data_IF_794924483982
#
_entry.id   IF_794924483982
#
_cell.length_a   1.000
_cell.length_b   1.000
_cell.length_c   1.000
_cell.angle_alpha   90.00
_cell.angle_beta   90.00
_cell.angle_gamma   90.00
#
_symmetry.space_group_name_H-M   'P 1'
#
loop_
_entity.id
_entity.type
_entity.pdbx_description
1 polymer ?
#
# COMPACT_ATOMS: atom_id res chain seq x y z
N UNK A 1 -64.09 62.94 -20.25
CA UNK A 1 -64.04 62.95 -18.86
C UNK A 1 -63.74 61.79 -18.76
N UNK A 2 -62.76 61.84 -17.83
CA UNK A 2 -62.71 60.64 -16.93
C UNK A 2 -63.78 59.29 -16.73
N UNK A 3 -62.87 57.92 -16.88
CA UNK A 3 -62.43 57.15 -15.46
C UNK A 3 -62.54 55.79 -15.80
N UNK A 4 -61.41 55.24 -15.60
CA UNK A 4 -60.87 54.16 -14.92
C UNK A 4 -61.52 52.67 -15.51
N UNK A 5 -60.55 51.79 -16.34
CA UNK A 5 -60.96 50.52 -17.13
C UNK A 5 -59.71 49.60 -16.24
N UNK A 6 -59.83 49.02 -15.04
CA UNK A 6 -58.84 47.90 -14.46
C UNK A 6 -59.28 46.77 -15.37
N UNK A 7 -57.83 46.32 -15.77
CA UNK A 7 -58.27 44.93 -16.41
C UNK A 7 -56.65 43.94 -16.59
N UNK A 8 -56.02 43.43 -15.62
CA UNK A 8 -55.04 42.38 -15.91
C UNK A 8 -54.06 42.37 -17.19
N UNK A 9 -52.90 43.10 -16.73
CA UNK A 9 -51.65 42.47 -17.81
C UNK A 9 -51.00 41.22 -16.78
N UNK A 10 -51.01 40.33 -17.45
CA UNK A 10 -49.86 39.28 -17.09
C UNK A 10 -48.59 39.65 -17.24
N UNK A 11 -48.12 39.08 -16.09
CA UNK A 11 -46.44 39.48 -16.04
C UNK A 11 -45.68 38.24 -16.56
N UNK A 12 -45.54 37.88 -17.17
CA UNK A 12 -45.09 36.91 -18.24
C UNK A 12 -43.26 36.86 -17.18
N UNK A 13 -43.37 36.43 -16.08
CA UNK A 13 -41.95 35.71 -15.92
C UNK A 13 -41.01 34.68 -16.30
N UNK A 14 -40.02 35.67 -17.29
CA UNK A 14 -39.58 34.66 -17.97
C UNK A 14 -37.80 33.90 -16.94
N UNK A 15 -38.40 32.76 -16.74
CA UNK A 15 -37.42 31.80 -15.97
C UNK A 15 -36.37 31.44 -16.27
N UNK A 16 -34.99 32.02 -16.60
CA UNK A 16 -34.28 31.62 -17.16
C UNK A 16 -33.75 30.33 -16.22
N UNK A 17 -34.02 29.03 -16.56
CA UNK A 17 -33.48 27.90 -16.69
C UNK A 17 -31.87 27.80 -17.04
N UNK A 18 -31.11 28.43 -16.39
CA UNK A 18 -29.43 27.89 -16.21
C UNK A 18 -29.27 26.66 -16.19
N UNK A 19 -29.61 25.49 -17.49
CA UNK A 19 -28.66 24.57 -17.49
C UNK A 19 -27.33 24.50 -16.44
N UNK A 20 -26.93 24.23 -15.59
CA UNK A 20 -25.50 23.61 -15.19
C UNK A 20 -25.14 22.40 -16.21
N UNK A 21 -24.95 22.70 -17.18
CA UNK A 21 -23.33 22.26 -17.57
C UNK A 21 -22.67 21.22 -16.31
N UNK A 22 -22.54 20.94 -15.45
CA UNK A 22 -22.29 20.05 -15.10
C UNK A 22 -20.49 19.14 -16.06
N UNK A 23 -19.89 20.35 -16.26
CA UNK A 23 -18.74 19.50 -17.04
C UNK A 23 -18.46 18.31 -16.11
N UNK A 24 -18.49 17.28 -16.97
CA UNK A 24 -17.52 15.79 -16.76
C UNK A 24 -16.17 16.37 -17.05
N UNK A 25 -15.77 16.53 -15.72
CA UNK A 25 -13.96 16.22 -15.58
C UNK A 25 -14.12 14.98 -15.97
N UNK A 26 -12.87 15.00 -16.71
CA UNK A 26 -12.21 13.63 -17.76
C UNK A 26 -12.11 13.04 -16.48
N UNK A 27 -12.88 11.42 -15.86
CA UNK A 27 -12.19 10.50 -14.68
C UNK A 27 -10.62 10.31 -15.54
N UNK A 28 -9.77 11.04 -14.95
CA UNK A 28 -8.36 10.49 -15.33
C UNK A 28 -7.80 9.20 -14.51
N UNK A 29 -8.84 8.20 -13.95
CA UNK A 29 -8.72 6.96 -13.42
C UNK A 29 -8.19 6.12 -14.08
N UNK A 30 -7.45 4.88 -13.61
CA UNK A 30 -6.70 4.14 -14.23
C UNK A 30 -7.81 3.35 -15.13
N UNK A 31 -8.73 2.75 -14.49
CA UNK A 31 -9.77 1.81 -15.18
C UNK A 31 -10.80 2.81 -16.16
N UNK A 32 -10.44 3.85 -16.11
CA UNK A 32 -10.96 4.85 -17.08
C UNK A 32 -10.33 5.09 -18.76
N UNK A 33 -9.48 5.46 -18.23
CA UNK A 33 -7.66 5.30 -19.07
C UNK A 33 -7.98 4.20 -19.73
N UNK A 34 -7.88 3.06 -18.89
CA UNK A 34 -7.71 1.70 -20.10
C UNK A 34 -8.82 1.17 -20.67
N UNK A 35 -9.90 1.61 -20.46
CA UNK A 35 -11.31 1.24 -20.80
C UNK A 35 -11.84 2.09 -22.20
N UNK A 36 -11.51 3.12 -22.16
CA UNK A 36 -11.46 3.96 -23.57
C UNK A 36 -10.07 3.58 -24.23
N UNK A 37 -9.27 3.31 -24.20
CA UNK A 37 -7.96 2.74 -24.77
C UNK A 37 -8.58 1.31 -25.63
N UNK A 38 -8.71 0.72 -24.61
CA UNK A 38 -9.53 -0.94 -25.55
C UNK A 38 -10.38 -0.15 -26.21
N UNK A 39 -11.88 0.21 -25.92
CA UNK A 39 -12.41 0.67 -26.79
C UNK A 39 -11.89 1.34 -28.22
N UNK A 40 -10.75 2.35 -28.39
CA UNK A 40 -10.37 2.68 -29.42
C UNK A 40 -9.70 1.34 -30.33
N UNK A 41 -9.05 0.74 -29.57
CA UNK A 41 -8.17 -0.64 -29.97
C UNK A 41 -8.85 -1.26 -30.74
N UNK A 42 -10.49 -1.83 -30.26
CA UNK A 42 -11.45 -2.68 -31.22
C UNK A 42 -11.93 -1.84 -31.62
N UNK A 43 -11.99 -0.61 -31.57
CA UNK A 43 -12.17 -0.04 -33.21
C UNK A 43 -11.79 -0.01 -34.01
N UNK A 44 -10.51 0.50 -34.31
CA UNK A 44 -9.23 0.15 -35.18
C UNK A 44 -8.86 -1.33 -35.89
N UNK A 45 -8.73 -2.02 -34.67
CA UNK A 45 -8.45 -3.40 -35.35
C UNK A 45 -9.70 -4.60 -35.42
N UNK A 46 -11.04 -3.96 -35.10
CA UNK A 46 -11.95 -4.56 -35.23
C UNK A 46 -12.13 -5.67 -34.94
N UNK A 47 -11.87 -5.97 -32.70
CA UNK A 47 -12.40 -7.59 -32.54
C UNK A 47 -13.47 -7.11 -31.41
N UNK A 48 -14.04 -7.88 -31.14
CA UNK A 48 -15.38 -7.83 -30.07
C UNK A 48 -14.96 -7.33 -29.06
N UNK A 49 -15.95 -7.54 -28.00
CA UNK A 49 -15.75 -6.85 -26.76
C UNK A 49 -14.95 -8.10 -25.70
N UNK A 50 -13.94 -7.54 -25.12
CA UNK A 50 -13.25 -8.29 -24.32
C UNK A 50 -13.59 -8.42 -23.09
N UNK A 51 -14.25 -9.63 -22.49
CA UNK A 51 -14.30 -9.84 -21.05
C UNK A 51 -12.82 -10.05 -20.34
N UNK A 52 -12.69 -9.22 -19.23
CA UNK A 52 -11.63 -8.32 -18.61
C UNK A 52 -11.71 -9.63 -17.38
N UNK A 53 -10.97 -10.76 -16.67
CA UNK A 53 -11.25 -11.09 -15.56
C UNK A 53 -11.52 -10.18 -14.06
N UNK A 54 -11.79 -10.74 -13.14
CA UNK A 54 -12.30 -9.58 -12.07
C UNK A 54 -10.18 -9.80 -11.59
N UNK A 55 -9.86 -8.27 -11.27
CA UNK A 55 -9.01 -8.58 -10.16
C UNK A 55 -8.79 -8.74 -9.18
N UNK A 56 -8.16 -9.96 -8.80
CA UNK A 56 -7.46 -10.48 -7.99
C UNK A 56 -6.81 -10.61 -7.80
N UNK A 57 -5.97 -9.47 -6.73
CA UNK A 57 -4.97 -9.42 -5.64
C UNK A 57 -4.41 -10.45 -4.81
N UNK A 58 -3.15 -10.76 -4.59
CA UNK A 58 -2.84 -11.33 -2.98
C UNK A 58 -3.25 -10.38 -2.37
N UNK A 59 -3.99 -11.32 -0.92
CA UNK A 59 -4.37 -10.58 0.17
C UNK A 59 -2.80 -9.93 1.05
N UNK A 60 -2.66 -9.02 1.38
CA UNK A 60 -1.46 -8.80 2.64
C UNK A 60 -2.22 -10.16 3.63
N UNK A 61 -0.79 -10.90 4.45
CA UNK A 61 -1.14 -11.51 4.94
C UNK A 61 -1.93 -11.21 6.76
N UNK A 62 -2.77 -11.56 7.37
CA UNK A 62 -3.89 -11.28 7.72
C UNK A 62 -2.98 -11.30 9.73
N UNK A 63 -3.47 -9.92 10.24
CA UNK A 63 -2.91 -9.78 11.28
C UNK A 63 -2.28 -10.93 12.94
N UNK A 64 -3.38 -12.21 12.54
CA UNK A 64 -3.08 -13.61 13.27
C UNK A 64 -2.00 -14.28 12.72
N UNK A 65 -1.82 -14.26 11.53
CA UNK A 65 -0.11 -14.97 10.52
C UNK A 65 0.87 -14.06 11.11
N UNK A 66 0.79 -12.74 10.79
CA UNK A 66 1.49 -11.96 11.36
C UNK A 66 2.10 -11.64 12.51
N UNK A 67 1.31 -11.79 13.65
CA UNK A 67 1.27 -11.39 14.93
C UNK A 67 2.25 -12.69 15.77
N UNK A 68 3.03 -12.11 16.79
CA UNK A 68 3.81 -12.94 17.80
C UNK A 68 3.24 -12.62 19.00
N UNK A 69 3.12 -14.04 20.02
CA UNK A 69 2.32 -13.87 21.19
C UNK A 69 3.74 -13.59 22.13
N UNK A 70 4.22 -12.36 22.58
CA UNK A 70 4.45 -12.05 23.89
C UNK A 70 4.58 -12.68 24.79
N UNK A 71 5.60 -13.44 26.05
CA UNK A 71 5.63 -13.32 27.42
C UNK A 71 4.53 -12.20 28.09
N UNK A 72 3.77 -12.32 29.12
CA UNK A 72 3.14 -12.00 29.94
C UNK A 72 3.70 -12.06 31.04
N UNK A 73 4.19 -11.09 31.89
CA UNK A 73 3.98 -11.10 33.43
C UNK A 73 2.93 -11.39 34.34
N UNK A 74 2.80 -12.03 34.62
CA UNK A 74 1.73 -12.23 36.19
C UNK A 74 1.97 -12.35 37.42
N UNK A 75 1.34 -10.75 38.25
CA UNK A 75 1.93 -10.70 39.34
C UNK A 75 0.44 -11.30 40.08
N UNK A 76 0.96 -11.87 41.32
CA UNK A 76 -0.19 -12.32 42.52
C UNK A 76 -0.44 -10.67 42.88
N UNK A 77 -1.77 -10.44 43.64
CA UNK A 77 -2.39 -9.08 44.37
C UNK A 77 -1.23 -8.91 45.35
N UNK A 78 -0.84 -9.63 46.35
CA UNK A 78 0.58 -9.31 47.17
C UNK A 78 1.63 -8.77 46.73
N UNK A 79 2.09 -9.35 45.37
CA UNK A 79 3.25 -8.86 44.61
C UNK A 79 3.11 -7.46 43.73
N UNK A 80 1.79 -6.99 43.76
CA UNK A 80 1.33 -5.94 43.19
C UNK A 80 1.03 -5.24 44.23
N UNK A 81 0.73 -5.59 45.05
CA UNK A 81 0.56 -4.33 46.70
C UNK A 81 1.64 -3.71 46.78
N UNK A 82 3.09 -4.75 46.81
CA UNK A 82 4.60 -4.45 47.35
C UNK A 82 5.14 -3.70 46.12
N UNK A 83 4.39 -3.29 45.59
CA UNK A 83 5.47 -2.18 44.35
C UNK A 83 4.48 -1.15 44.99
N UNK A 84 3.77 -0.72 45.73
CA UNK A 84 3.10 0.67 45.98
C UNK A 84 4.03 1.78 46.05
N UNK A 85 5.59 1.10 46.06
CA UNK A 85 6.71 1.94 46.30
C UNK A 85 7.20 2.46 45.13
N UNK A 86 7.20 1.94 43.91
CA UNK A 86 7.53 2.38 42.78
C UNK A 86 6.18 2.41 41.61
N UNK A 87 6.30 3.86 40.48
CA UNK A 87 5.59 3.92 39.41
C UNK A 87 5.30 2.67 38.42
N UNK A 88 5.93 1.60 38.75
CA UNK A 88 5.80 0.40 38.04
C UNK A 88 4.85 0.09 38.54
N UNK A 89 3.81 0.19 39.81
CA UNK A 89 2.36 -0.28 40.37
C UNK A 89 1.20 0.22 39.20
N UNK A 90 1.58 1.57 39.01
CA UNK A 90 -0.08 2.50 38.22
C UNK A 90 0.46 2.23 36.86
N UNK A 91 2.24 2.06 35.85
CA UNK A 91 1.76 1.44 35.07
C UNK A 91 1.15 0.08 34.60
N UNK A 92 1.43 -0.81 35.87
CA UNK A 92 0.88 -2.78 35.72
C UNK A 92 -0.66 -2.29 35.94
N UNK A 93 -1.65 -1.55 36.90
CA UNK A 93 -2.67 -0.85 37.21
C UNK A 93 -3.32 -0.85 35.86
N UNK A 94 -2.61 0.39 35.07
CA UNK A 94 -3.47 0.42 34.07
C UNK A 94 -3.02 -0.66 32.81
N UNK A 95 -1.93 -1.24 32.71
CA UNK A 95 -2.38 -2.24 31.66
C UNK A 95 -3.39 -3.51 32.42
N UNK A 96 -4.10 -3.47 33.68
CA UNK A 96 -4.98 -4.19 34.21
C UNK A 96 -6.53 -3.67 33.81
N UNK A 97 -6.44 -2.49 33.39
CA UNK A 97 -7.85 -1.65 32.81
C UNK A 97 -8.23 -2.46 32.02
N UNK A 98 -9.80 -2.03 31.21
CA UNK A 98 -10.66 -1.95 30.22
C UNK A 98 -9.85 -1.56 28.98
N UNK A 99 -8.94 -0.40 28.95
CA UNK A 99 -8.26 -0.37 27.98
C UNK A 99 -7.14 -0.67 27.86
N UNK A 100 -5.94 -0.73 29.27
CA UNK A 100 -5.21 -1.90 29.07
C UNK A 100 -4.91 -3.02 28.30
N UNK A 101 -5.90 -3.74 28.64
CA UNK A 101 -6.23 -5.56 28.11
C UNK A 101 -6.83 -5.05 26.37
N UNK A 102 -7.18 -4.08 26.18
CA UNK A 102 -7.63 -3.83 24.53
C UNK A 102 -6.71 -2.86 23.96
N UNK A 103 -5.48 -2.52 24.22
CA UNK A 103 -4.91 -1.14 23.80
C UNK A 103 -4.33 -2.21 22.48
N UNK A 104 -4.40 -1.49 21.30
CA UNK A 104 -3.45 -1.27 20.34
C UNK A 104 -1.88 -1.90 20.43
N UNK A 105 -1.77 -2.70 19.13
CA UNK A 105 -0.13 -3.11 19.56
C UNK A 105 1.04 -2.09 19.52
N UNK A 106 0.23 -1.00 18.95
CA UNK A 106 1.52 0.63 18.95
C UNK A 106 1.77 1.01 20.35
N UNK A 107 0.44 0.68 21.15
CA UNK A 107 0.36 1.23 22.78
C UNK A 107 0.98 0.08 23.36
N UNK A 108 0.84 -1.02 22.91
CA UNK A 108 1.15 -2.45 23.76
C UNK A 108 2.99 -2.14 23.90
N UNK A 109 3.67 -1.89 22.91
CA UNK A 109 4.81 -1.58 22.26
C UNK A 109 5.78 -0.70 23.17
N UNK A 110 5.32 0.96 23.04
CA UNK A 110 5.52 1.48 24.41
C UNK A 110 5.35 1.39 25.68
N UNK A 111 4.08 0.26 26.16
CA UNK A 111 4.03 0.38 27.61
C UNK A 111 5.04 -0.80 27.74
N UNK A 112 5.52 -1.41 27.08
CA UNK A 112 6.77 -2.57 27.22
C UNK A 112 8.16 -1.63 27.41
N UNK A 113 8.07 -0.68 26.70
CA UNK A 113 9.37 -0.11 26.89
C UNK A 113 9.43 1.14 28.15
N UNK A 114 8.28 1.26 29.00
CA UNK A 114 8.06 2.35 29.59
C UNK A 114 7.90 0.98 31.41
N UNK A 115 7.34 -0.22 30.68
CA UNK A 115 7.66 -0.88 31.94
C UNK A 115 9.11 -1.44 32.09
N UNK A 116 10.40 -1.93 31.14
CA UNK A 116 11.38 -1.75 31.35
C UNK A 116 12.15 -0.55 32.21
N UNK A 117 12.20 0.64 31.84
CA UNK A 117 12.70 1.68 32.11
C UNK A 117 11.87 1.53 33.72
N UNK A 118 10.96 1.71 33.99
CA UNK A 118 9.91 1.71 35.54
C UNK A 118 10.56 0.48 36.24
N UNK A 119 10.73 -0.70 35.84
CA UNK A 119 10.97 -1.73 36.48
C UNK A 119 12.66 -1.60 36.82
N UNK A 120 13.30 -1.49 36.30
CA UNK A 120 14.73 -0.64 36.50
C UNK A 120 14.68 -0.15 37.55
N UNK A 121 14.14 1.14 37.88
CA UNK A 121 14.28 2.12 38.95
C UNK A 121 13.09 1.34 40.23
N UNK A 122 12.57 0.13 39.98
CA UNK A 122 11.42 -0.15 41.11
C UNK A 122 12.42 -1.55 41.45
N UNK A 123 13.43 -1.68 40.53
CA UNK A 123 14.62 -2.73 41.35
C UNK A 123 15.41 -2.11 42.52
N UNK A 124 15.70 -0.70 42.20
CA UNK A 124 17.20 0.07 43.20
C UNK A 124 16.34 0.41 44.08
N UNK A 125 14.66 0.42 44.36
CA UNK A 125 13.85 1.09 45.42
C UNK A 125 13.39 0.16 46.32
N UNK A 126 13.29 -1.18 45.78
CA UNK A 126 13.09 -2.27 46.42
C UNK A 126 14.32 -2.71 47.10
N UNK A 127 14.12 -2.49 48.76
CA UNK A 127 15.07 -3.42 49.86
C UNK A 127 15.53 -4.52 49.42
N UNK A 128 16.97 -5.13 49.73
CA UNK A 128 17.18 -6.66 49.70
C UNK A 128 16.60 -7.16 51.38
N UNK A 129 15.24 -7.68 51.39
CA UNK A 129 15.13 -7.91 52.40
C UNK A 129 14.47 -9.77 51.74
N UNK A 130 14.39 -10.78 52.67
CA UNK A 130 13.55 -11.77 52.41
C UNK A 130 12.08 -11.38 52.44
N UNK A 131 11.58 -10.40 52.52
CA UNK A 131 10.17 -10.20 51.96
C UNK A 131 9.87 -9.88 50.77
N UNK A 132 10.83 -9.37 50.13
CA UNK A 132 11.08 -8.70 48.06
C UNK A 132 11.64 -9.38 47.65
N UNK A 133 12.38 -10.82 48.32
CA UNK A 133 13.77 -11.53 47.46
C UNK A 133 12.95 -11.64 46.00
N UNK A 134 11.66 -12.92 46.45
CA UNK A 134 10.76 -13.47 45.15
C UNK A 134 10.38 -12.49 44.45
N UNK A 135 9.53 -10.78 44.75
CA UNK A 135 9.28 -10.67 44.25
C UNK A 135 10.79 -9.56 43.04
N UNK A 136 11.92 -8.97 43.27
CA UNK A 136 12.84 -8.94 42.74
C UNK A 136 13.28 -10.16 41.81
N UNK A 137 13.45 -11.28 42.31
CA UNK A 137 13.47 -11.85 41.31
C UNK A 137 12.90 -12.19 40.14
N UNK A 138 11.78 -12.27 40.19
CA UNK A 138 10.25 -12.19 39.37
C UNK A 138 10.54 -10.60 38.27
N UNK A 139 11.05 -9.91 38.84
CA UNK A 139 10.99 -8.41 37.94
C UNK A 139 12.28 -8.68 37.48
N UNK A 140 13.48 -9.15 37.88
CA UNK A 140 14.71 -9.44 36.50
C UNK A 140 14.45 -10.33 36.00
N UNK A 141 13.69 -11.43 36.02
CA UNK A 141 13.16 -12.29 34.88
C UNK A 141 12.24 -11.51 33.86
N UNK A 142 11.44 -11.22 34.35
CA UNK A 142 10.19 -10.06 33.05
C UNK A 142 10.98 -9.32 32.38
N UNK A 143 12.34 -8.49 33.04
CA UNK A 143 13.10 -7.34 32.59
C UNK A 143 13.81 -8.27 31.70
N UNK A 144 14.31 -9.08 32.02
CA UNK A 144 15.04 -10.22 30.76
C UNK A 144 13.96 -11.01 29.46
N UNK A 145 12.99 -10.92 29.96
CA UNK A 145 12.03 -11.62 29.03
C UNK A 145 11.39 -10.11 28.02
N UNK A 146 10.91 -9.54 29.02
CA UNK A 146 10.47 -7.95 27.85
C UNK A 146 11.67 -7.50 27.05
N UNK A 147 12.66 -7.88 27.40
CA UNK A 147 14.40 -6.94 26.65
C UNK A 147 14.32 -8.08 25.76
N UNK A 148 14.08 -9.25 25.59
CA UNK A 148 14.15 -10.67 24.70
C UNK A 148 13.34 -10.17 23.69
N UNK A 149 11.85 -9.75 23.91
CA UNK A 149 10.19 -9.96 22.70
C UNK A 149 10.43 -8.62 22.10
N UNK A 150 11.36 -7.20 23.01
CA UNK A 150 10.99 -6.49 22.33
C UNK A 150 10.94 -5.77 20.98
N UNK A 151 11.86 -6.91 19.89
CA UNK A 151 11.57 -6.34 18.76
C UNK A 151 10.25 -7.52 18.09
N UNK A 152 10.03 -8.30 18.70
CA UNK A 152 8.67 -9.28 18.08
C UNK A 152 7.49 -8.02 18.55
N UNK A 153 7.50 -7.70 19.48
CA UNK A 153 6.39 -6.72 20.68
C UNK A 153 6.25 -5.37 19.09
N UNK A 154 7.80 -4.75 18.51
CA UNK A 154 7.58 -3.60 17.69
C UNK A 154 7.12 -4.56 16.16
N UNK A 155 7.04 -4.96 15.87
CA UNK A 155 6.77 -6.29 14.63
C UNK A 155 5.20 -6.27 14.69
N UNK A 156 5.02 -6.61 15.86
CA UNK A 156 3.45 -6.72 16.26
C UNK A 156 3.06 -5.17 16.41
N UNK A 157 3.48 -4.13 16.51
CA UNK A 157 3.44 -2.67 15.95
C UNK A 157 3.43 -2.02 14.90
N UNK A 158 4.29 -2.66 13.78
CA UNK A 158 4.41 -2.30 12.56
C UNK A 158 3.63 -3.26 11.56
N UNK A 159 4.06 -4.01 11.26
CA UNK A 159 4.02 -5.58 10.12
C UNK A 159 2.68 -6.08 10.79
N UNK A 160 2.36 -6.17 11.81
CA UNK A 160 1.28 -6.42 12.71
C UNK A 160 0.39 -5.83 13.06
N UNK A 161 0.25 -5.06 12.71
CA UNK A 161 -0.72 -3.94 12.97
C UNK A 161 -1.72 -3.30 12.20
N UNK A 162 -2.86 -2.64 12.60
CA UNK A 162 -4.43 -2.18 12.13
C UNK A 162 -3.52 -1.66 10.51
N UNK A 163 -2.74 -0.59 10.93
CA UNK A 163 -2.81 0.91 9.97
C UNK A 163 -1.64 -0.05 8.66
N UNK A 164 -0.59 -1.11 8.83
CA UNK A 164 -0.46 -1.74 8.14
C UNK A 164 -0.73 -2.63 7.13
N UNK A 165 -1.73 -3.64 8.18
CA UNK A 165 -3.62 -4.20 6.69
C UNK A 165 -3.97 -3.22 5.84
N UNK A 166 -4.23 -1.66 6.52
CA UNK A 166 -4.71 -0.84 5.71
C UNK A 166 -4.51 -0.10 4.83
N UNK A 167 -3.18 0.10 4.88
CA UNK A 167 -2.19 0.52 4.04
C UNK A 167 -1.98 -0.39 2.74
N UNK A 168 -2.14 -1.81 3.33
CA UNK A 168 -2.06 -2.88 1.78
C UNK A 168 -2.95 -3.36 1.31
N UNK A 169 -4.10 -3.03 1.91
CA UNK A 169 -5.56 -3.73 2.18
C UNK A 169 -6.04 -3.33 0.52
N UNK A 170 -6.92 -4.12 -0.26
CA UNK A 170 -7.16 -3.40 -1.62
C UNK A 170 -8.03 -2.45 -1.69
N UNK A 171 -7.51 -1.49 -2.08
CA UNK A 171 -8.02 -0.21 -2.47
C UNK A 171 -9.24 -0.96 -3.38
N UNK A 172 -11.09 -0.39 -3.78
CA UNK A 172 -11.64 -0.55 -4.52
C UNK A 172 -11.57 -0.25 -5.24
N UNK A 173 -10.68 1.38 -5.39
CA UNK A 173 -10.64 2.27 -6.65
C UNK A 173 -9.07 2.30 -6.61
N UNK A 174 -8.96 2.32 -8.33
CA UNK A 174 -7.42 2.30 -8.41
C UNK A 174 -7.39 3.63 -9.08
N UNK A 175 -6.00 4.17 -8.61
CA UNK A 175 -5.18 5.52 -9.01
C UNK A 175 -5.98 6.00 -9.74
N UNK A 176 -6.02 7.66 -9.71
CA UNK A 176 -5.77 8.78 -10.92
C UNK A 176 -4.50 9.01 -11.06
N UNK A 177 -4.13 9.31 -12.20
CA UNK A 177 -2.86 10.14 -13.27
C UNK A 177 -2.81 11.38 -12.02
N UNK A 178 -3.51 12.09 -11.75
CA UNK A 178 -3.58 12.77 -10.73
C UNK A 178 -2.34 12.53 -9.40
N UNK A 179 -2.82 11.24 -8.96
CA UNK A 179 -2.24 10.97 -7.70
C UNK A 179 -1.22 9.81 -7.99
N UNK A 180 -0.96 9.77 -8.74
CA UNK A 180 0.53 9.25 -9.57
C UNK A 180 1.96 10.81 -9.95
N UNK A 181 1.23 11.84 -10.38
CA UNK A 181 2.10 12.56 -10.46
C UNK A 181 2.52 13.39 -9.22
N UNK A 182 1.62 13.29 -8.14
CA UNK A 182 1.93 13.76 -6.76
C UNK A 182 2.82 12.75 -6.00
N UNK A 183 4.03 13.37 -5.70
CA UNK A 183 4.72 12.32 -4.68
C UNK A 183 4.33 11.69 -3.55
N UNK A 184 3.94 11.11 -2.84
CA UNK A 184 3.19 10.98 -1.42
C UNK A 184 3.99 10.73 -0.30
N UNK A 185 4.87 11.94 -0.12
CA UNK A 185 6.37 12.56 0.55
C UNK A 185 5.94 12.39 1.98
N UNK A 186 4.98 12.57 2.45
CA UNK A 186 4.28 12.11 4.25
C UNK A 186 4.09 10.83 4.45
N UNK A 187 3.73 9.60 3.28
CA UNK A 187 3.36 8.41 3.80
C UNK A 187 5.03 7.99 3.65
N UNK A 188 5.59 8.40 2.41
CA UNK A 188 7.32 7.58 2.26
C UNK A 188 7.87 8.24 3.82
N UNK A 189 7.78 9.20 4.45
CA UNK A 189 8.59 9.55 5.25
C UNK A 189 8.34 8.76 6.70
N UNK A 190 6.54 8.69 6.58
CA UNK A 190 6.09 7.65 7.45
C UNK A 190 6.45 6.22 7.51
N UNK A 191 6.60 5.64 6.20
CA UNK A 191 7.25 3.68 5.91
C UNK A 191 8.56 4.29 6.50
N UNK A 192 9.37 5.28 6.15
CA UNK A 192 10.94 4.83 6.03
C UNK A 192 11.28 5.20 7.83
N UNK A 193 10.34 5.88 8.48
CA UNK A 193 10.83 5.72 10.18
C UNK A 193 9.94 4.56 10.85
N UNK A 194 8.83 3.90 10.27
CA UNK A 194 8.69 3.10 10.54
C UNK A 194 9.35 1.73 10.88
N UNK A 195 9.98 1.73 9.36
CA UNK A 195 10.87 0.71 9.03
C UNK A 195 12.57 0.53 9.59
N UNK A 196 12.20 2.55 10.06
CA UNK A 196 14.14 2.36 10.68
C UNK A 196 14.65 1.38 11.81
N UNK A 197 13.17 0.46 12.70
CA UNK A 197 13.23 -0.35 13.58
C UNK A 197 13.52 0.22 14.80
N UNK A 198 13.28 -0.88 16.20
CA UNK A 198 13.39 -0.32 17.32
C UNK A 198 14.13 0.57 17.82
N UNK A 199 15.49 0.24 17.22
CA UNK A 199 16.74 1.04 17.72
C UNK A 199 16.13 2.66 17.54
N UNK A 200 16.00 2.72 16.43
CA UNK A 200 15.62 4.35 16.15
C UNK A 200 14.66 5.07 16.70
N UNK A 201 13.21 4.65 17.00
CA UNK A 201 13.09 5.34 17.92
C UNK A 201 13.10 4.74 19.53
N UNK A 202 13.91 4.07 20.15
CA UNK A 202 14.89 3.87 21.37
C UNK A 202 15.00 4.80 21.25
N UNK A 203 16.21 5.93 20.47
CA UNK A 203 17.19 6.99 20.85
C UNK A 203 16.33 8.09 21.29
N UNK A 204 14.94 8.07 20.74
CA UNK A 204 14.02 9.69 21.15
C UNK A 204 13.59 9.65 22.28
N UNK A 205 13.11 10.84 22.69
CA UNK A 205 12.97 11.06 24.11
C UNK A 205 11.31 10.00 24.45
N UNK A 206 10.68 9.85 25.59
CA UNK A 206 9.51 9.14 25.89
C UNK A 206 8.48 10.10 25.28
N UNK A 207 8.50 11.24 25.32
CA UNK A 207 7.27 12.23 24.56
C UNK A 207 7.59 12.40 23.33
N UNK A 208 8.27 12.70 22.64
CA UNK A 208 8.47 12.52 21.46
C UNK A 208 8.06 10.93 20.28
N UNK A 209 8.54 10.02 20.68
CA UNK A 209 8.52 8.57 20.50
C UNK A 209 6.88 8.63 20.73
N UNK A 210 6.45 8.73 21.69
CA UNK A 210 4.87 8.69 21.95
C UNK A 210 4.43 9.02 20.89
N UNK A 211 4.39 10.50 20.57
CA UNK A 211 3.51 11.53 19.65
C UNK A 211 3.58 10.89 18.20
N UNK A 212 5.27 10.68 17.93
CA UNK A 212 5.51 10.32 16.72
C UNK A 212 5.48 9.52 16.20
N UNK A 213 5.28 8.51 16.81
CA UNK A 213 5.20 6.77 16.25
C UNK A 213 3.54 6.90 16.09
N UNK A 214 2.55 7.23 17.27
CA UNK A 214 1.17 7.14 16.96
C UNK A 214 1.12 8.03 15.26
N UNK A 215 1.82 9.32 15.49
CA UNK A 215 1.21 10.42 13.99
C UNK A 215 1.61 9.78 13.14
N UNK A 216 2.56 8.54 12.30
CA UNK A 216 3.25 8.13 11.86
C UNK A 216 2.11 6.78 11.37
N UNK A 217 1.94 6.17 12.34
CA UNK A 217 0.75 4.95 12.20
C UNK A 217 -0.58 5.54 11.71
N UNK A 218 -1.11 6.68 11.98
CA UNK A 218 -2.28 7.86 11.22
C UNK A 218 -1.76 8.42 10.09
N UNK A 219 -0.89 8.32 9.42
CA UNK A 219 -0.32 8.52 8.31
C UNK A 219 -0.72 7.58 7.48
N UNK A 220 0.01 6.31 7.67
CA UNK A 220 -0.53 4.69 7.10
C UNK A 220 -2.13 4.55 7.26
N UNK A 221 -2.47 5.32 8.05
CA UNK A 221 -3.48 4.72 8.47
C UNK A 221 -5.02 5.35 7.62
N UNK A 222 -4.32 6.38 6.85
CA UNK A 222 -5.12 7.71 6.17
C UNK A 222 -5.80 6.96 4.81
N UNK A 223 -4.47 6.26 4.14
CA UNK A 223 -5.41 6.04 2.63
C UNK A 223 -4.74 4.30 2.55
N UNK A 224 -5.27 3.54 1.62
CA UNK A 224 -5.28 2.19 1.08
C UNK A 224 -4.06 2.58 0.12
N UNK A 225 -3.33 3.43 0.28
CA UNK A 225 -2.03 3.61 -1.14
C UNK A 225 -1.46 2.71 -1.62
N UNK A 226 -0.68 1.63 -1.09
CA UNK A 226 -0.27 0.69 -1.47
C UNK A 226 -0.44 -0.58 -1.90
N UNK A 227 -2.02 -0.58 -1.65
CA UNK A 227 -2.83 -1.20 -1.98
C UNK A 227 -3.63 -1.16 -3.64
N UNK A 228 -3.87 0.69 -3.55
CA UNK A 228 -4.27 0.97 -4.64
C UNK A 228 -3.29 1.17 -6.04
N UNK A 229 -1.90 1.21 -5.41
CA UNK A 229 -0.80 1.07 -6.66
C UNK A 229 -0.66 -0.54 -7.05
N UNK A 230 -1.04 -1.46 -6.54
CA UNK A 230 -0.90 -2.62 -6.32
C UNK A 230 -2.63 -3.17 -7.59
N UNK A 231 -3.74 -2.29 -7.41
CA UNK A 231 -4.65 -2.21 -7.86
C UNK A 231 -4.56 -1.99 -9.50
N UNK A 232 -3.71 -0.97 -9.73
CA UNK A 232 -3.87 0.27 -10.72
C UNK A 232 -2.63 -0.17 -11.81
N UNK A 233 -1.89 -1.49 -11.12
CA UNK A 233 -0.66 -1.70 -11.50
C UNK A 233 -1.56 -3.00 -12.39
N UNK A 234 -1.56 -4.06 -11.67
CA UNK A 234 -2.33 -5.40 -12.02
C UNK A 234 -3.80 -5.05 -12.61
N UNK A 235 -4.64 -4.36 -13.14
CA UNK A 235 -5.42 -3.53 -13.55
C UNK A 235 -4.57 -3.23 -15.11
N UNK A 236 -3.94 -2.16 -15.25
CA UNK A 236 -3.27 -2.04 -16.44
C UNK A 236 -2.52 -3.51 -16.89
N UNK A 237 -1.74 -4.35 -16.65
CA UNK A 237 -1.32 -5.40 -16.93
C UNK A 237 -2.68 -6.41 -17.39
N UNK A 238 -3.57 -6.53 -17.39
CA UNK A 238 -4.82 -6.97 -17.84
C UNK A 238 -5.03 -6.51 -19.02
N UNK A 239 -5.38 -5.45 -19.08
CA UNK A 239 -5.74 -4.58 -20.09
C UNK A 239 -4.98 -4.50 -21.10
N UNK A 240 -3.25 -4.58 -21.26
CA UNK A 240 -2.21 -4.35 -22.06
C UNK A 240 -2.56 -6.00 -22.65
N UNK A 241 -2.39 -7.04 -21.66
CA UNK A 241 -2.37 -8.69 -22.42
C UNK A 241 -3.52 -8.52 -22.92
N UNK A 242 -4.89 -8.10 -22.95
CA UNK A 242 -5.72 -8.54 -23.52
C UNK A 242 -6.29 -8.16 -24.53
N UNK A 243 -5.69 -6.56 -24.66
CA UNK A 243 -5.51 -5.81 -26.22
C UNK A 243 -4.46 -6.47 -26.49
N UNK A 244 -3.21 -7.04 -26.41
CA UNK A 244 -2.29 -7.44 -27.21
C UNK A 244 -2.41 -8.66 -27.88
N UNK A 245 -3.52 -9.35 -26.81
CA UNK A 245 -3.79 -10.42 -27.69
C UNK A 245 -4.81 -10.60 -28.83
N UNK A 246 -5.91 -9.66 -28.57
CA UNK A 246 -6.69 -9.42 -29.58
C UNK A 246 -6.12 -9.03 -30.73
N UNK A 247 -4.96 -8.23 -30.77
CA UNK A 247 -4.19 -7.57 -31.95
C UNK A 247 -3.71 -7.97 -32.62
N UNK A 248 -2.93 -9.52 -32.23
CA UNK A 248 -2.52 -10.43 -32.60
C UNK A 248 -3.16 -11.54 -33.48
N UNK A 249 -4.35 -11.96 -32.72
CA UNK A 249 -5.36 -12.57 -33.73
C UNK A 249 -6.11 -11.65 -34.83
N UNK A 250 -6.05 -11.04 -34.85
CA UNK A 250 -6.77 -10.02 -35.68
C UNK A 250 -5.95 -9.77 -36.84
N UNK A 251 -4.34 -9.37 -36.62
CA UNK A 251 -2.86 -9.16 -37.59
C UNK A 251 -2.88 -10.42 -38.29
N UNK A 252 -2.80 -11.53 -37.61
CA UNK A 252 -3.07 -12.58 -37.82
C UNK A 252 -4.03 -13.24 -39.60
N UNK A 253 -5.29 -13.18 -39.15
CA UNK A 253 -6.08 -13.06 -39.59
C UNK A 253 -6.41 -11.81 -41.08
N UNK A 254 -6.38 -10.70 -40.75
CA UNK A 254 -6.66 -9.77 -41.44
C UNK A 254 -5.95 -8.19 -40.89
N UNK A 255 -5.00 -8.72 -41.73
CA UNK A 255 -3.29 -7.63 -41.53
C UNK A 255 -4.50 -6.18 -41.96
N UNK A 256 -3.78 -5.20 -40.42
CA UNK A 256 -4.60 -3.77 -40.75
C UNK A 256 -3.42 -3.77 -42.45
N UNK A 257 -2.49 -3.23 -42.02
CA UNK A 257 -1.78 -2.61 -43.18
C UNK A 257 -1.28 -4.11 -44.22
N UNK A 258 -1.81 -3.96 -45.65
CA UNK A 258 -1.49 -4.53 -46.75
C UNK A 258 -1.06 -3.47 -47.98
N UNK A 259 -0.49 -3.94 -49.29
CA UNK A 259 0.04 -3.97 -50.31
C UNK A 259 -0.58 -2.66 -51.04
N UNK A 260 -1.30 -2.12 -50.73
CA UNK A 260 -1.96 -0.82 -51.40
C UNK A 260 -2.25 0.42 -50.55
N UNK A 261 -1.49 1.53 -50.18
CA UNK A 261 -2.04 2.75 -49.73
C UNK A 261 -2.81 2.69 -48.43
N UNK A 262 -1.98 3.69 -47.56
CA UNK A 262 -2.75 4.70 -46.36
C UNK A 262 -4.48 4.25 -46.67
N UNK A 263 -4.45 2.97 -45.93
CA UNK A 263 -6.11 3.43 -45.51
C UNK A 263 -6.28 4.37 -43.85
N UNK A 264 -7.67 4.96 -44.27
CA UNK A 264 -8.59 5.52 -43.84
C UNK A 264 -8.49 5.05 -42.28
N UNK A 265 -8.21 3.80 -41.92
CA UNK A 265 -8.14 2.63 -40.55
C UNK A 265 -6.48 3.08 -40.15
N UNK A 266 -5.69 3.03 -41.07
CA UNK A 266 -4.34 3.28 -40.55
C UNK A 266 -3.68 5.15 -40.16
N UNK A 267 -4.60 5.86 -40.43
CA UNK A 267 -4.89 6.93 -40.18
C UNK A 267 -5.63 7.02 -39.12
N UNK A 268 -6.28 6.47 -38.62
CA UNK A 268 -7.22 6.21 -37.05
C UNK A 268 -6.65 5.34 -36.39
N UNK A 269 -5.55 4.03 -36.59
CA UNK A 269 -4.55 3.60 -35.35
C UNK A 269 -3.50 4.19 -34.86
N UNK A 270 -2.92 5.22 -36.05
CA UNK A 270 -1.78 6.35 -36.22
C UNK A 270 -2.46 7.61 -34.83
N UNK A 271 -3.45 8.09 -35.01
CA UNK A 271 -4.07 8.94 -34.14
C UNK A 271 -4.34 8.07 -32.94
N UNK A 272 -5.23 6.79 -32.58
CA UNK A 272 -5.03 6.08 -31.49
C UNK A 272 -3.67 5.65 -30.72
N UNK A 273 -2.33 5.55 -31.06
CA UNK A 273 -1.57 5.55 -30.74
C UNK A 273 -1.10 7.18 -30.00
N UNK A 274 -1.00 8.07 -30.44
CA UNK A 274 -0.60 9.40 -30.34
C UNK A 274 -0.96 9.78 -29.39
N UNK A 275 -2.76 9.76 -29.58
CA UNK A 275 -3.71 10.40 -28.34
C UNK A 275 -4.23 10.18 -27.53
N UNK A 276 -3.86 8.15 -27.52
CA UNK A 276 -4.31 7.88 -26.20
C UNK A 276 -3.46 6.86 -25.62
N UNK A 277 -2.30 6.15 -26.41
CA UNK A 277 -1.35 5.49 -26.33
C UNK A 277 -0.37 6.63 -25.01
N UNK A 278 0.30 7.12 -25.99
CA UNK A 278 1.34 7.82 -25.88
C UNK A 278 0.82 8.92 -24.88
N UNK A 279 -0.36 9.72 -25.09
CA UNK A 279 -1.33 10.41 -24.67
C UNK A 279 -1.97 10.59 -22.98
N UNK A 280 -1.91 9.44 -22.78
CA UNK A 280 -2.65 8.92 -21.64
C UNK A 280 -2.34 7.77 -21.40
N UNK A 281 -2.30 6.36 -21.88
CA UNK A 281 -1.66 5.44 -20.78
C UNK A 281 -0.31 5.33 -20.98
N UNK A 282 0.32 5.66 -21.57
CA UNK A 282 1.92 5.30 -21.36
C UNK A 282 2.30 6.68 -20.21
N UNK A 283 1.78 7.79 -19.82
CA UNK A 283 2.03 8.91 -18.69
C UNK A 283 1.59 7.67 -17.67
N UNK A 284 0.42 6.97 -17.52
CA UNK A 284 -0.42 6.17 -16.25
C UNK A 284 0.24 5.10 -15.82
N UNK A 285 1.58 4.75 -17.18
CA UNK A 285 1.97 3.42 -16.89
C UNK A 285 3.35 3.63 -16.17
N UNK A 286 3.87 5.23 -16.99
CA UNK A 286 5.27 5.77 -16.27
C UNK A 286 5.15 6.04 -14.89
N UNK A 287 4.08 6.55 -14.39
CA UNK A 287 3.46 6.91 -13.02
C UNK A 287 3.66 6.01 -11.96
N UNK A 288 2.81 4.65 -12.67
CA UNK A 288 2.35 3.44 -12.24
C UNK A 288 4.02 2.64 -11.38
N UNK A 289 5.12 2.84 -12.77
CA UNK A 289 6.41 2.49 -12.15
C UNK A 289 6.86 2.89 -11.37
N UNK A 290 7.09 4.77 -11.98
CA UNK A 290 7.75 5.17 -11.01
C UNK A 290 7.57 4.94 -9.16
N UNK A 291 6.32 5.46 -9.06
CA UNK A 291 5.45 5.15 -7.69
C UNK A 291 6.01 3.87 -6.97
N UNK A 292 5.98 2.85 -7.44
CA UNK A 292 6.14 1.13 -7.07
C UNK A 292 7.79 1.18 -7.21
N UNK A 293 8.42 1.58 -7.93
CA UNK A 293 9.81 1.46 -7.73
C UNK A 293 10.25 2.17 -6.75
N UNK A 294 9.73 3.49 -6.62
CA UNK A 294 10.19 4.36 -5.09
C UNK A 294 9.57 3.48 -4.21
N UNK A 295 8.52 2.85 -3.72
CA UNK A 295 8.28 2.32 -3.01
C UNK A 295 9.20 1.09 -2.48
N UNK A 296 9.46 0.05 -3.36
CA UNK A 296 9.99 -0.53 -3.08
C UNK A 296 11.52 -0.25 -2.88
N UNK A 297 12.42 0.59 -3.28
CA UNK A 297 13.26 1.18 -2.88
C UNK A 297 13.29 1.66 -1.53
N UNK A 298 12.18 2.09 -0.97
CA UNK A 298 11.99 2.54 0.56
C UNK A 298 11.81 1.05 1.29
N UNK A 299 11.66 0.08 0.72
CA UNK A 299 11.36 -1.31 1.61
C UNK A 299 12.91 -1.83 1.41
N UNK A 300 13.64 -1.50 0.64
CA UNK A 300 15.12 -2.15 0.29
C UNK A 300 16.15 -1.77 1.26
N UNK A 301 16.24 -0.08 1.14
CA UNK A 301 16.54 0.06 1.92
C UNK A 301 16.77 0.76 3.54
N UNK A 302 15.14 0.08 4.50
CA UNK A 302 15.11 0.28 6.04
C UNK A 302 16.29 -0.74 6.37
N UNK A 303 16.56 -0.34 7.44
CA UNK A 303 17.09 -1.28 8.66
C UNK A 303 15.91 -2.84 9.28
N UNK A 304 14.86 -2.05 9.20
CA UNK A 304 13.97 -3.52 9.34
C UNK A 304 13.10 -4.28 8.50
N UNK A 305 13.85 -4.18 7.38
CA UNK A 305 13.27 -5.02 6.33
C UNK A 305 14.68 -5.89 6.01
N UNK A 306 15.22 -6.59 6.61
CA UNK A 306 16.31 -7.51 5.92
C UNK A 306 15.52 -8.66 5.68
N UNK A 307 14.39 -9.31 6.46
CA UNK A 307 13.90 -10.16 6.07
C UNK A 307 13.03 -10.01 3.97
N UNK A 308 12.67 -8.55 3.84
CA UNK A 308 12.52 -7.68 2.08
C UNK A 308 13.65 -8.12 1.59
N UNK A 309 14.80 -7.80 1.71
CA UNK A 309 15.95 -7.72 1.27
C UNK A 309 16.13 -9.42 0.91
N UNK A 310 16.30 -10.05 2.17
CA UNK A 310 16.44 -11.49 1.70
C UNK A 310 15.47 -12.15 1.04
N UNK A 311 14.09 -11.79 0.90
CA UNK A 311 13.22 -12.11 0.04
C UNK A 311 13.21 -11.84 -1.86
N UNK A 312 13.52 -10.41 -1.49
CA UNK A 312 14.00 -10.11 -3.13
C UNK A 312 15.25 -10.77 -3.43
N UNK A 313 16.25 -11.43 -3.05
CA UNK A 313 17.52 -11.64 -3.33
C UNK A 313 17.14 -12.95 -4.67
N UNK A 314 17.61 -13.72 -5.70
CA UNK A 314 16.98 -14.77 -6.20
C UNK A 314 16.74 -16.53 -5.48
N UNK A 315 16.58 -16.78 -5.52
CA UNK A 315 15.88 -18.26 -5.46
C UNK A 315 17.19 -18.91 -4.81
N UNK A 316 18.21 -19.29 -5.07
CA UNK A 316 19.09 -19.93 -4.94
C UNK A 316 20.69 -18.73 -3.78
N UNK A 317 20.15 -17.58 -4.02
CA UNK A 317 20.73 -16.90 -3.18
C UNK A 317 19.53 -16.74 -1.46
N UNK A 318 18.96 -16.84 -1.78
CA UNK A 318 17.87 -17.29 -0.72
C UNK A 318 18.00 -18.31 -0.44
N UNK A 319 18.04 -19.26 -0.98
CA UNK A 319 18.12 -21.09 -0.28
C UNK A 319 19.47 -20.82 0.51
N UNK A 320 20.78 -20.75 0.15
CA UNK A 320 22.21 -20.48 0.06
C UNK A 320 22.28 -19.63 1.80
N UNK A 321 21.44 -18.58 1.77
CA UNK A 321 21.39 -17.90 2.89
C UNK A 321 21.10 -18.29 4.39
N UNK A 322 21.02 -19.75 4.29
CA UNK A 322 20.29 -20.52 5.49
C UNK A 322 19.76 -19.68 6.26
N UNK A 323 19.14 -18.31 5.86
CA UNK A 323 17.79 -17.85 6.40
C UNK A 323 17.17 -18.94 7.71
N UNK A 324 16.92 -18.65 8.82
CA UNK A 324 15.92 -19.57 9.58
C UNK A 324 15.04 -18.44 10.13
N UNK A 325 14.15 -17.74 9.56
CA UNK A 325 12.90 -17.11 10.33
C UNK A 325 11.46 -18.06 10.68
N UNK A 326 10.91 -17.25 11.47
CA UNK A 326 9.95 -17.58 12.04
C UNK A 326 8.78 -17.83 11.11
N UNK A 327 7.58 -18.21 11.64
CA UNK A 327 6.21 -18.33 10.86
C UNK A 327 5.55 -17.13 10.67
N UNK A 328 5.98 -15.76 11.02
CA UNK A 328 5.37 -14.91 10.94
C UNK A 328 6.39 -14.12 9.36
N UNK A 329 7.98 -14.25 9.98
CA UNK A 329 8.60 -13.36 9.21
C UNK A 329 8.49 -14.41 7.53
N UNK A 330 8.46 -15.75 7.55
CA UNK A 330 7.99 -16.46 6.18
C UNK A 330 6.75 -15.88 5.18
N UNK A 331 5.60 -15.69 6.40
CA UNK A 331 4.56 -15.01 5.94
C UNK A 331 4.41 -13.87 4.82
N UNK A 332 5.31 -12.78 5.82
CA UNK A 332 5.62 -11.73 4.39
C UNK A 332 6.84 -11.90 3.63
N UNK A 333 7.23 -12.70 3.89
CA UNK A 333 8.31 -13.16 2.64
C UNK A 333 7.52 -13.46 1.67
N UNK A 334 6.90 -14.85 2.05
CA UNK A 334 5.42 -15.53 0.98
C UNK A 334 5.00 -14.23 -0.11
N UNK A 335 4.62 -12.95 0.14
CA UNK A 335 4.01 -12.08 0.19
C UNK A 335 4.50 -11.21 -0.63
N UNK A 336 5.77 -10.84 -0.36
CA UNK A 336 6.69 -9.91 -1.04
C UNK A 336 7.17 -10.71 -2.16
N UNK A 337 7.59 -11.50 -2.02
CA UNK A 337 7.73 -12.21 -3.10
C UNK A 337 6.92 -12.61 -4.63
N UNK A 338 5.38 -12.73 -4.00
CA UNK A 338 4.13 -12.44 -4.70
C UNK A 338 4.03 -11.58 -5.60
N UNK A 339 4.56 -10.86 -4.90
CA UNK A 339 3.96 -9.20 -5.30
C UNK A 339 5.10 -8.01 -5.58
N UNK A 340 5.68 -7.99 -4.66
CA UNK A 340 7.02 -6.72 -4.86
C UNK A 340 8.09 -7.00 -5.39
N UNK A 341 8.60 -8.80 -5.68
CA UNK A 341 10.52 -8.70 -5.60
C UNK A 341 10.44 -8.66 -7.27
N UNK A 342 11.87 -8.95 -7.41
CA UNK A 342 12.05 -8.77 -8.87
C UNK A 342 12.41 -9.98 -9.12
N UNK A 343 11.64 -10.85 -9.07
CA UNK A 343 11.58 -12.01 -9.22
C UNK A 343 10.08 -13.02 -10.83
N UNK A 344 10.80 -13.86 -11.87
CA UNK A 344 9.49 -14.57 -12.29
C UNK A 344 8.78 -14.73 -11.45
N UNK A 345 7.49 -14.60 -12.04
CA UNK A 345 6.61 -14.66 -11.21
C UNK A 345 5.36 -13.99 -10.24
N UNK A 346 6.02 -12.69 -9.93
CA UNK A 346 5.40 -11.58 -9.23
C UNK A 346 4.50 -10.80 -10.06
N UNK A 347 4.16 -10.04 -9.05
CA UNK A 347 3.20 -9.18 -9.61
C UNK A 347 4.08 -8.01 -10.36
N UNK A 348 4.64 -7.88 -9.75
CA UNK A 348 5.83 -6.58 -10.66
C UNK A 348 6.18 -6.97 -11.84
N UNK A 349 7.04 -7.96 -11.77
CA UNK A 349 7.22 -8.47 -13.07
C UNK A 349 6.32 -8.91 -14.20
N UNK A 350 5.18 -9.81 -13.46
CA UNK A 350 4.43 -9.64 -14.74
C UNK A 350 3.73 -8.25 -15.22
N UNK A 351 3.33 -7.24 -14.17
CA UNK A 351 3.42 -6.39 -14.97
C UNK A 351 4.33 -5.45 -16.11
N UNK A 352 5.47 -5.42 -15.17
CA UNK A 352 6.85 -5.01 -16.63
C UNK A 352 6.78 -5.44 -17.80
N UNK A 353 6.32 -6.95 -17.62
CA UNK A 353 6.35 -7.75 -18.88
C UNK A 353 5.38 -7.70 -20.16
N UNK A 354 4.28 -7.09 -19.39
CA UNK A 354 2.73 -6.51 -19.73
C UNK A 354 3.59 -5.26 -20.49
N UNK A 355 3.99 -4.38 -20.24
CA UNK A 355 4.39 -3.16 -20.64
C UNK A 355 5.11 -3.47 -22.15
N UNK A 356 6.53 -4.15 -21.51
CA UNK A 356 7.65 -4.58 -22.44
C UNK A 356 6.42 -5.00 -24.19
N UNK A 357 5.78 -6.48 -23.90
CA UNK A 357 5.06 -6.57 -24.39
C UNK A 357 4.32 -6.00 -25.73
N UNK A 358 3.25 -5.09 -24.85
CA UNK A 358 2.47 -4.40 -25.42
C UNK A 358 3.31 -3.09 -26.17
N UNK A 359 4.47 -2.94 -25.98
CA UNK A 359 5.43 -2.05 -26.27
C UNK A 359 5.51 -2.40 -28.03
N UNK A 360 6.23 -3.37 -27.71
CA UNK A 360 6.42 -4.71 -28.83
C UNK A 360 5.22 -4.92 -30.04
N UNK A 361 4.17 -5.56 -29.56
CA UNK A 361 2.36 -5.12 -30.18
C UNK A 361 2.58 -3.90 -30.81
N UNK A 362 2.79 -2.50 -30.56
CA UNK A 362 2.96 -1.03 -31.18
C UNK A 362 3.90 -1.18 -32.08
N UNK A 363 5.16 -1.34 -31.92
CA UNK A 363 6.20 -1.24 -32.76
C UNK A 363 5.90 -1.84 -33.98
N UNK A 364 5.37 -3.54 -33.64
CA UNK A 364 5.55 -4.78 -34.86
C UNK A 364 4.03 -3.70 -35.96
N UNK A 365 2.96 -3.49 -35.41
CA UNK A 365 1.82 -2.60 -36.10
C UNK A 365 2.44 -1.87 -36.82
N UNK A 366 3.09 -0.36 -36.13
CA UNK A 366 3.67 0.72 -36.70
C UNK A 366 4.90 0.29 -37.87
N UNK A 367 5.79 -0.69 -37.65
CA UNK A 367 6.86 -1.07 -38.41
C UNK A 367 6.00 -1.53 -40.08
N UNK A 368 4.89 -2.27 -39.73
CA UNK A 368 4.36 -3.29 -40.94
C UNK A 368 3.36 -2.01 -41.53
N UNK A 369 2.93 -0.54 -41.13
CA UNK A 369 2.37 0.56 -41.74
C UNK A 369 3.13 1.48 -42.34
N UNK A 370 4.49 1.22 -42.03
CA UNK A 370 5.56 2.30 -42.18
C UNK A 370 5.02 3.25 -41.26
N UNK A 371 4.77 3.27 -40.47
CA UNK A 371 4.31 4.54 -39.36
C UNK A 371 5.13 4.30 -38.19
N UNK A 372 6.11 4.06 -38.04
CA UNK A 372 7.15 4.61 -37.30
C UNK A 372 7.87 5.53 -36.60
N UNK A 373 7.47 6.48 -35.52
CA UNK A 373 7.75 7.52 -35.07
C UNK A 373 9.78 7.77 -35.59
N UNK A 374 9.61 8.75 -36.21
CA UNK A 374 11.38 9.10 -36.41
C UNK A 374 12.03 9.37 -34.97
#
# INVERSE_FOLDING_TARGET
MQFLQSRCRSTFVLVWIFGVCVSCTPINRADAIFEDYLYRMSNVFQFDEIALPVVTIESFPSRRKLQYQPPQLSLNLLEFLRLSRCELQRLLGARNSSLGITMANSQHWLYELSFIELAQQCLQTLASSSKTEGLRQQLELALMQKRSSLEEIYWNATWGSEEFQYVFSAGITPMTQQQLELRPIVLEQALIELLAGANYWQSLSDDERRTRFESQLAVLASEKYLGQLRVSMNLARQYLLAIERAVTDMEDSSPLCGTARLSRRTEIMERVFMRYYIGAVQPMLSGLHQRIEQIREVFMAAPATEIVRAADADDRSFAQSGFVGTTQEHALIDYWQAVWADRAGSEWRLYQQAISSHTLMWQDVLRRCDRLPH
#
